data_IF_838786901268
#
_entry.id   IF_838786901268
#
_cell.length_a   1.000
_cell.length_b   1.000
_cell.length_c   1.000
_cell.angle_alpha   90.00
_cell.angle_beta   90.00
_cell.angle_gamma   90.00
#
_symmetry.space_group_name_H-M   'P 1'
#
loop_
_entity.id
_entity.type
_entity.pdbx_description
1 polymer ?
#
# COMPACT_ATOMS: atom_id res chain seq x y z
N UNK A 1 41.44 -20.82 24.25
CA UNK A 1 39.88 -20.34 24.34
C UNK A 1 39.29 -19.53 22.72
N UNK A 2 39.22 -19.89 21.80
CA UNK A 2 38.19 -19.66 20.78
C UNK A 2 36.88 -19.00 21.12
N UNK A 3 36.79 -17.56 20.98
CA UNK A 3 35.67 -16.97 21.42
C UNK A 3 34.82 -16.93 20.11
N UNK A 4 34.18 -17.31 19.37
CA UNK A 4 32.93 -17.03 18.68
C UNK A 4 32.66 -15.33 17.92
N UNK A 5 32.77 -15.12 17.14
CA UNK A 5 32.33 -13.56 16.83
C UNK A 5 30.96 -13.75 17.57
N UNK A 6 29.90 -12.68 17.97
CA UNK A 6 28.99 -12.05 18.24
C UNK A 6 28.16 -12.31 16.39
N UNK A 7 26.86 -13.16 16.89
CA UNK A 7 25.88 -13.05 15.96
C UNK A 7 25.43 -11.58 15.30
N UNK A 8 25.44 -11.63 14.18
CA UNK A 8 25.39 -10.01 13.68
C UNK A 8 23.76 -9.38 13.72
N UNK A 9 23.77 -8.65 14.56
CA UNK A 9 22.24 -8.05 14.70
C UNK A 9 21.49 -8.14 13.71
N UNK A 10 20.44 -8.56 13.59
CA UNK A 10 19.81 -8.29 12.19
C UNK A 10 19.07 -7.43 12.66
N UNK A 11 19.66 -5.68 12.00
CA UNK A 11 18.67 -4.69 11.77
C UNK A 11 17.68 -4.85 10.45
N UNK A 12 16.44 -5.15 10.63
CA UNK A 12 14.96 -5.34 9.80
C UNK A 12 15.45 -3.61 8.81
N UNK A 13 15.72 -3.81 8.06
CA UNK A 13 16.15 -2.35 7.11
C UNK A 13 14.72 -1.93 7.19
N UNK A 14 14.72 -0.49 7.14
CA UNK A 14 13.59 0.54 7.25
C UNK A 14 12.72 0.47 6.01
N UNK A 15 11.93 -0.58 5.62
CA UNK A 15 10.86 -0.73 4.67
C UNK A 15 10.74 0.34 4.04
N UNK A 16 11.05 0.79 3.06
CA UNK A 16 10.42 2.15 2.38
C UNK A 16 9.49 2.34 2.34
N UNK A 17 8.62 3.66 2.88
CA UNK A 17 7.19 3.23 3.28
C UNK A 17 6.89 3.20 1.77
N UNK A 18 5.36 2.33 1.50
CA UNK A 18 4.75 2.42 0.79
C UNK A 18 4.26 3.46 -0.21
N UNK A 19 4.15 3.13 -1.05
CA UNK A 19 3.84 5.23 -1.69
C UNK A 19 1.80 4.84 -1.84
N UNK A 20 1.78 6.10 -1.80
CA UNK A 20 0.17 6.10 -2.54
C UNK A 20 0.27 5.19 -3.64
N UNK A 21 -1.31 4.29 -2.70
CA UNK A 21 -1.77 3.64 -4.05
C UNK A 21 -2.60 3.62 -4.88
N UNK A 22 -3.58 5.06 -4.49
CA UNK A 22 -4.42 5.87 -5.56
C UNK A 22 -3.93 7.10 -5.08
N UNK A 23 -4.36 7.72 -6.01
CA UNK A 23 -4.57 9.53 -5.63
C UNK A 23 -6.10 10.34 -6.26
N UNK A 24 -6.79 10.33 -5.64
CA UNK A 24 -8.04 11.08 -6.14
C UNK A 24 -7.95 12.23 -6.23
N UNK A 25 -8.18 12.26 -7.28
CA UNK A 25 -8.51 14.05 -8.26
C UNK A 25 -9.78 14.11 -8.94
N UNK A 26 -10.03 15.72 -8.77
CA UNK A 26 -11.30 16.20 -9.34
C UNK A 26 -12.45 16.02 -8.53
N UNK A 27 -12.52 15.47 -6.95
CA UNK A 27 -13.86 15.90 -6.61
C UNK A 27 -14.24 16.90 -6.12
N UNK A 28 -15.58 17.27 -6.46
CA UNK A 28 -16.57 18.63 -6.11
C UNK A 28 -15.81 18.89 -4.88
N UNK A 29 -15.80 17.88 -3.56
CA UNK A 29 -15.35 18.39 -2.12
C UNK A 29 -13.84 18.39 -2.48
N UNK A 30 -13.30 19.48 -2.20
CA UNK A 30 -11.85 19.55 -2.24
C UNK A 30 -11.29 18.67 -0.93
N UNK A 31 -11.55 18.13 -0.11
CA UNK A 31 -11.23 17.43 0.64
C UNK A 31 -10.55 15.77 0.71
N UNK A 32 -11.69 15.76 -0.17
CA UNK A 32 -11.61 14.14 -0.92
C UNK A 32 -10.03 14.18 -1.67
N UNK A 33 -9.96 15.17 -2.41
CA UNK A 33 -8.64 15.29 -3.35
C UNK A 33 -7.30 14.48 -2.55
N UNK A 34 -6.57 13.81 -2.35
CA UNK A 34 -5.54 13.50 -2.23
C UNK A 34 -5.13 11.92 -2.36
N UNK A 35 -3.63 11.48 -1.57
CA UNK A 35 -3.02 10.34 -1.73
C UNK A 35 -3.58 9.30 -1.31
N UNK A 36 -4.26 8.00 -1.12
CA UNK A 36 -4.34 6.98 -0.28
C UNK A 36 -3.70 6.05 -0.15
N UNK A 37 -3.60 5.18 0.45
CA UNK A 37 -2.70 4.20 0.62
C UNK A 37 -3.99 2.27 1.44
N UNK A 38 -3.85 1.78 0.78
CA UNK A 38 -4.43 0.66 1.45
C UNK A 38 -3.39 -0.74 1.93
N UNK A 39 -4.12 -1.41 2.86
CA UNK A 39 -3.61 -2.82 3.08
C UNK A 39 -4.33 -4.13 3.00
N UNK A 40 -3.71 -5.36 2.80
CA UNK A 40 -4.11 -6.53 3.22
C UNK A 40 -5.73 -6.43 3.81
N UNK A 41 -6.99 -6.60 4.25
CA UNK A 41 -7.72 -7.25 4.69
C UNK A 41 -7.15 -8.72 5.50
N UNK A 42 -7.02 -8.66 6.58
CA UNK A 42 -6.66 -10.28 7.38
C UNK A 42 -7.71 -10.98 7.06
N UNK A 43 -7.70 -12.61 7.55
CA UNK A 43 -9.39 -13.20 6.98
C UNK A 43 -10.32 -13.07 8.26
N UNK A 44 -9.95 -12.07 9.21
CA UNK A 44 -11.27 -11.90 10.35
C UNK A 44 -11.61 -10.88 9.28
N UNK A 45 -11.23 -9.84 8.96
CA UNK A 45 -11.78 -8.38 8.41
C UNK A 45 -12.52 -9.17 7.44
N UNK A 46 -11.92 -9.84 6.71
CA UNK A 46 -12.64 -10.44 5.35
C UNK A 46 -14.32 -10.95 5.76
N UNK A 47 -14.26 -11.40 7.16
CA UNK A 47 -15.90 -11.35 7.63
C UNK A 47 -16.44 -10.88 8.17
N UNK A 48 -15.53 -9.62 8.80
CA UNK A 48 -16.56 -8.02 9.53
C UNK A 48 -17.09 -7.23 8.02
N UNK A 49 -15.95 -7.30 6.78
CA UNK A 49 -16.81 -6.50 5.40
C UNK A 49 -17.84 -7.39 5.59
N UNK A 50 -18.06 -8.25 5.31
CA UNK A 50 -19.67 -9.01 4.73
C UNK A 50 -20.28 -8.48 6.16
N UNK A 51 -20.03 -8.87 7.15
CA UNK A 51 -20.81 -8.83 8.33
C UNK A 51 -21.20 -6.81 7.95
N UNK A 52 -20.64 -6.22 7.95
CA UNK A 52 -20.78 -4.69 7.48
C UNK A 52 -21.66 -4.21 6.32
N UNK A 53 -21.39 -4.87 5.49
CA UNK A 53 -22.39 -4.96 3.75
C UNK A 53 -23.64 -5.47 4.07
N UNK A 54 -23.96 -6.27 5.15
CA UNK A 54 -25.02 -6.76 5.43
C UNK A 54 -25.74 -5.76 6.37
N UNK A 55 -25.02 -5.24 7.04
CA UNK A 55 -25.50 -3.95 7.61
C UNK A 55 -26.51 -2.88 7.25
N UNK A 56 -25.22 -2.70 6.57
CA UNK A 56 -25.18 -1.51 5.30
C UNK A 56 -26.78 -1.06 4.48
N UNK A 57 -26.61 -2.72 3.97
CA UNK A 57 -27.81 -3.26 3.54
C UNK A 57 -29.09 -3.07 4.13
N UNK A 58 -28.68 -3.41 5.15
CA UNK A 58 -30.43 -3.59 5.99
C UNK A 58 -30.53 -1.91 6.74
N UNK A 59 -29.82 -0.88 6.67
CA UNK A 59 -30.01 0.61 6.55
C UNK A 59 -30.62 0.82 8.01
N UNK A 60 -30.52 0.30 9.03
CA UNK A 60 -31.10 0.19 10.43
C UNK A 60 -32.53 -0.21 10.29
N UNK A 61 -33.03 -1.01 9.44
CA UNK A 61 -34.61 -1.36 9.54
C UNK A 61 -34.88 -2.67 10.61
N UNK A 62 -35.78 -2.53 11.07
CA UNK A 62 -36.42 -3.20 12.20
C UNK A 62 -36.35 -5.02 11.35
N UNK A 63 -36.58 -5.23 10.07
CA UNK A 63 -36.60 -6.26 9.32
C UNK A 63 -34.84 -5.91 8.15
N UNK A 64 -34.58 -7.03 8.21
CA UNK A 64 -32.78 -7.09 7.79
C UNK A 64 -33.22 -7.02 6.36
N UNK A 65 -33.00 -6.33 5.61
CA UNK A 65 -32.89 -6.56 3.79
C UNK A 65 -31.64 -7.42 3.21
N UNK A 66 -31.55 -8.49 2.82
CA UNK A 66 -30.64 -9.24 2.13
C UNK A 66 -29.45 -8.37 1.19
N UNK A 67 -28.31 -8.42 1.72
CA UNK A 67 -27.59 -7.75 0.10
C UNK A 67 -27.75 -8.15 -1.32
N UNK A 68 -28.12 -9.25 -1.39
CA UNK A 68 -28.29 -9.73 -2.40
C UNK A 68 -29.94 -9.45 -3.52
N UNK A 69 -30.92 -8.98 -2.56
CA UNK A 69 -31.70 -8.85 -2.80
C UNK A 69 -32.06 -6.47 -3.18
N UNK A 70 -30.97 -6.26 -3.32
CA UNK A 70 -30.63 -5.01 -3.22
C UNK A 70 -30.27 -4.71 -5.08
N UNK A 71 -30.80 -3.20 -5.45
CA UNK A 71 -30.46 -3.07 -7.21
C UNK A 71 -28.97 -3.21 -7.22
N UNK A 72 -28.28 -3.81 -8.28
CA UNK A 72 -26.96 -4.17 -8.61
C UNK A 72 -25.94 -2.88 -8.16
N UNK A 73 -26.17 -1.80 -8.40
CA UNK A 73 -25.73 -0.21 -8.06
C UNK A 73 -25.39 -0.47 -6.33
N UNK A 74 -26.30 -0.37 -5.67
CA UNK A 74 -26.61 -0.22 -4.23
C UNK A 74 -26.07 -1.44 -3.55
N UNK A 75 -25.84 -2.51 -4.02
CA UNK A 75 -24.94 -3.45 -3.67
C UNK A 75 -23.57 -2.98 -4.06
N UNK A 76 -22.84 -2.82 -5.06
CA UNK A 76 -21.92 -2.62 -5.27
C UNK A 76 -21.43 -1.19 -4.36
N UNK A 77 -21.98 -0.40 -3.92
CA UNK A 77 -21.90 0.66 -2.63
C UNK A 77 -21.67 0.17 -1.60
N UNK A 78 -22.29 -1.05 -0.69
CA UNK A 78 -22.46 -1.57 0.38
C UNK A 78 -21.39 -2.48 0.15
N UNK A 79 -20.88 -2.75 -0.68
CA UNK A 79 -19.55 -3.76 -0.64
C UNK A 79 -18.23 -2.68 -0.36
N UNK A 80 -18.39 -1.97 -1.25
CA UNK A 80 -17.48 -0.78 -1.83
C UNK A 80 -17.01 -0.39 -0.62
N UNK A 81 -18.03 0.54 0.45
CA UNK A 81 -18.02 1.04 2.01
C UNK A 81 -17.51 0.26 3.13
N UNK A 82 -18.15 -1.02 2.80
CA UNK A 82 -17.75 -2.24 3.80
C UNK A 82 -16.13 -2.47 3.77
N UNK A 83 -15.83 -2.65 2.68
CA UNK A 83 -14.29 -3.37 2.46
C UNK A 83 -13.58 -1.67 2.55
N UNK A 84 -13.68 -0.70 1.65
CA UNK A 84 -12.72 0.49 2.01
C UNK A 84 -12.56 1.07 3.58
N UNK A 85 -13.35 0.52 4.70
CA UNK A 85 -13.29 1.06 5.85
C UNK A 85 -12.84 0.04 6.40
N UNK A 86 -12.13 -1.10 6.17
CA UNK A 86 -11.33 -1.97 6.82
C UNK A 86 -10.15 -1.45 5.98
N UNK A 87 -9.83 -1.64 4.71
CA UNK A 87 -8.10 -1.50 3.89
C UNK A 87 -7.72 -0.31 4.08
N UNK A 88 -8.69 0.89 3.84
CA UNK A 88 -8.00 2.02 3.67
C UNK A 88 -6.78 2.24 4.51
N UNK A 89 -5.67 2.30 5.02
CA UNK A 89 -4.33 2.71 5.90
C UNK A 89 -4.30 3.99 6.22
N UNK A 90 -4.42 4.51 5.18
CA UNK A 90 -4.43 6.04 4.73
C UNK A 90 -5.33 6.73 3.92
N UNK A 91 -5.78 7.92 4.31
CA UNK A 91 -6.52 8.94 2.83
C UNK A 91 -6.48 10.34 3.29
N UNK A 92 -7.01 11.40 2.95
CA UNK A 92 -7.28 12.69 3.17
C UNK A 92 -8.49 12.83 4.66
N UNK A 93 -8.44 14.15 4.73
CA UNK A 93 -9.49 14.05 5.85
C UNK A 93 -10.95 13.76 5.67
N UNK A 94 -11.29 14.20 4.75
CA UNK A 94 -12.80 14.56 3.98
C UNK A 94 -13.43 12.96 3.76
N UNK A 95 -12.47 11.91 3.70
CA UNK A 95 -12.45 10.24 3.50
C UNK A 95 -13.33 9.99 5.17
N UNK A 96 -13.20 11.06 6.08
CA UNK A 96 -13.46 10.30 7.93
C UNK A 96 -14.36 11.39 8.20
N UNK A 97 -15.58 10.84 9.69
CA UNK A 97 -16.19 11.60 10.04
C UNK A 97 -15.69 11.56 11.47
N UNK A 98 -15.96 11.72 12.64
CA UNK A 98 -15.80 12.03 14.04
C UNK A 98 -16.56 10.42 14.13
N UNK A 99 -16.38 9.52 14.88
CA UNK A 99 -17.52 8.51 14.93
C UNK A 99 -17.91 9.48 16.80
N UNK A 100 -18.79 8.39 17.31
CA UNK A 100 -19.50 9.07 19.04
C UNK A 100 -18.80 8.67 19.99
N UNK A 101 -17.35 7.77 19.57
CA UNK A 101 -15.97 7.32 20.39
C UNK A 101 -15.15 8.27 20.16
N UNK A 102 -14.87 9.22 19.20
CA UNK A 102 -14.18 10.33 18.77
C UNK A 102 -13.15 9.15 17.69
N UNK A 103 -13.50 8.40 17.18
CA UNK A 103 -12.40 7.80 16.49
C UNK A 103 -12.57 7.91 14.47
N UNK A 104 -11.62 7.67 14.14
CA UNK A 104 -11.92 8.22 12.19
C UNK A 104 -12.47 6.99 12.07
N UNK A 105 -14.37 7.33 11.72
CA UNK A 105 -15.07 6.24 10.92
C UNK A 105 -15.03 6.79 9.29
N UNK A 106 -14.72 5.76 8.32
CA UNK A 106 -14.72 6.19 7.44
C UNK A 106 -16.23 6.50 6.75
N UNK A 107 -16.19 7.78 5.82
CA UNK A 107 -18.05 7.92 6.07
C UNK A 107 -18.70 8.20 4.77
N UNK A 108 -18.43 6.87 4.00
CA UNK A 108 -18.43 6.76 2.42
C UNK A 108 -20.16 7.02 2.20
N UNK A 109 -21.20 7.51 3.01
CA UNK A 109 -22.53 7.65 3.29
C UNK A 109 -22.50 9.37 3.62
N UNK A 110 -21.31 10.17 3.75
CA UNK A 110 -21.06 11.81 3.69
C UNK A 110 -20.19 12.22 2.72
N UNK A 111 -19.72 11.16 1.71
CA UNK A 111 -19.24 11.74 0.22
C UNK A 111 -20.72 11.93 -0.28
N UNK A 112 -21.02 12.95 0.03
CA UNK A 112 -22.49 13.31 -0.57
C UNK A 112 -22.44 13.73 -1.43
N UNK A 113 -23.36 14.64 -1.80
CA UNK A 113 -24.17 15.07 -3.35
C UNK A 113 -23.15 15.09 -4.48
N UNK A 114 -23.01 13.99 -5.58
CA UNK A 114 -22.48 14.35 -6.23
C UNK A 114 -20.94 13.97 -6.43
N UNK A 115 -20.16 13.35 -5.46
CA UNK A 115 -18.72 12.79 -5.39
C UNK A 115 -18.66 11.35 -5.38
N UNK A 116 -20.24 10.71 -5.24
CA UNK A 116 -20.35 9.12 -4.67
C UNK A 116 -19.30 8.05 -5.62
N UNK A 117 -19.18 8.61 -6.72
CA UNK A 117 -18.62 7.64 -7.76
C UNK A 117 -17.26 7.37 -7.28
N UNK A 118 -16.52 8.44 -6.48
CA UNK A 118 -15.09 8.36 -6.07
C UNK A 118 -15.47 7.54 -5.10
N UNK A 119 -16.05 6.49 -4.49
CA UNK A 119 -16.11 5.37 -3.77
C UNK A 119 -15.78 4.22 -4.42
N UNK A 120 -16.78 4.53 -5.90
CA UNK A 120 -16.41 3.09 -6.55
C UNK A 120 -14.90 3.11 -7.62
N UNK A 121 -14.54 4.59 -7.59
CA UNK A 121 -13.09 4.75 -8.10
C UNK A 121 -12.14 4.30 -7.51
N UNK A 122 -11.88 4.44 -5.91
CA UNK A 122 -11.53 3.70 -4.86
C UNK A 122 -11.38 2.60 -4.17
N UNK A 123 -12.35 1.82 -4.52
CA UNK A 123 -13.03 0.65 -4.74
C UNK A 123 -11.94 -0.23 -5.62
N UNK A 124 -12.25 0.18 -6.88
CA UNK A 124 -11.55 -0.44 -8.19
C UNK A 124 -10.20 -0.30 -7.97
N UNK A 125 -9.35 1.18 -7.71
CA UNK A 125 -7.71 0.99 -7.41
C UNK A 125 -7.65 0.16 -6.00
N UNK A 126 -8.41 -0.10 -5.41
CA UNK A 126 -8.12 -1.46 -4.26
C UNK A 126 -8.14 -2.90 -4.80
N UNK A 127 -9.15 -3.06 -5.62
CA UNK A 127 -9.29 -4.41 -6.14
C UNK A 127 -8.15 -4.71 -7.42
N UNK A 128 -7.71 -3.49 -8.37
CA UNK A 128 -6.22 -3.66 -9.11
C UNK A 128 -4.91 -3.59 -8.34
N UNK A 129 -4.94 -3.31 -7.18
CA UNK A 129 -3.81 -2.68 -6.49
C UNK A 129 -3.96 -4.34 -5.77
N UNK A 130 -4.70 -5.00 -4.91
CA UNK A 130 -5.21 -6.61 -4.72
C UNK A 130 -4.77 -7.13 -5.87
N UNK A 131 -4.98 -7.48 -6.92
CA UNK A 131 -5.33 -8.18 -7.75
C UNK A 131 -2.81 -8.37 -8.49
N UNK A 132 -2.80 -6.69 -8.37
CA UNK A 132 -0.90 -6.80 -8.27
C UNK A 132 -0.36 -7.44 -7.27
N UNK A 133 -0.51 -7.30 -6.37
CA UNK A 133 0.06 -8.11 -5.29
C UNK A 133 -0.19 -9.58 -5.14
N UNK A 134 -1.63 -9.89 -5.56
CA UNK A 134 -1.99 -11.43 -5.70
C UNK A 134 -0.67 -11.79 -6.81
N UNK A 135 -0.34 -11.14 -7.90
CA UNK A 135 -0.01 -11.30 -9.07
C UNK A 135 1.82 -11.99 -8.95
N UNK A 136 2.40 -11.05 -7.75
CA UNK A 136 3.45 -11.52 -7.43
C UNK A 136 3.98 -12.68 -7.08
N UNK A 137 4.59 -13.91 -7.69
CA UNK A 137 5.05 -15.14 -7.00
C UNK A 137 5.04 -14.75 -5.30
N UNK A 138 4.27 -15.81 -5.38
CA UNK A 138 4.96 -16.22 -3.55
C UNK A 138 6.55 -17.07 -3.19
N UNK A 139 7.35 -15.85 -3.65
CA UNK A 139 9.01 -15.99 -3.78
C UNK A 139 9.41 -14.91 -4.39
N UNK A 140 8.61 -14.10 -5.03
CA UNK A 140 9.08 -12.87 -5.40
C UNK A 140 10.12 -12.04 -4.53
N UNK A 141 11.23 -12.27 -3.97
CA UNK A 141 11.82 -11.56 -2.98
C UNK A 141 11.75 -10.30 -3.20
N UNK A 142 11.82 -9.50 -2.46
CA UNK A 142 11.32 -7.78 -1.51
C UNK A 142 13.14 -8.03 -2.62
N UNK A 143 13.00 -6.54 -4.20
CA UNK A 143 13.63 -6.23 -4.15
C UNK A 143 15.41 -6.41 -3.82
N UNK A 144 16.39 -7.22 -3.88
CA UNK A 144 17.83 -7.12 -2.87
C UNK A 144 18.18 -5.47 -3.00
N UNK A 145 18.36 -5.38 -2.02
CA UNK A 145 18.69 -4.02 -1.72
C UNK A 145 20.31 -3.63 -2.45
N UNK A 146 20.16 -3.03 -3.28
CA UNK A 146 21.15 -2.73 -3.87
C UNK A 146 22.82 -3.09 -3.35
N UNK A 147 23.58 -4.12 -4.16
CA UNK A 147 24.79 -5.03 -3.60
C UNK A 147 25.53 -3.64 -3.30
N UNK A 148 25.77 -3.25 -2.01
CA UNK A 148 27.10 -2.08 -1.74
C UNK A 148 28.26 -2.51 -2.12
N UNK A 149 28.56 -1.92 -3.50
CA UNK A 149 29.66 -1.81 -4.28
C UNK A 149 30.67 -0.68 -2.91
N UNK A 150 31.21 -1.58 -2.21
CA UNK A 150 32.13 -0.70 -0.97
C UNK A 150 33.04 0.38 -1.81
N UNK A 151 33.02 1.42 -1.97
CA UNK A 151 33.95 2.42 -2.18
C UNK A 151 34.65 3.10 -1.28
N UNK A 152 36.06 2.31 -1.17
CA UNK A 152 37.20 3.07 -0.40
C UNK A 152 37.07 2.61 1.08
N UNK A 153 38.25 2.28 1.32
CA UNK A 153 39.57 2.02 0.86
C UNK A 153 40.53 1.49 1.99
N UNK A 154 41.59 0.45 1.63
CA UNK A 154 42.85 0.29 1.69
C UNK A 154 43.55 -0.54 2.63
N UNK A 155 44.68 0.02 2.93
CA UNK A 155 46.12 -0.27 1.75
C UNK A 155 47.41 -1.42 1.83
N UNK A 156 48.25 -1.44 1.11
CA UNK A 156 49.18 -2.01 1.57
C UNK A 156 49.73 -3.76 1.40
N UNK A 157 50.82 -3.52 0.50
CA UNK A 157 51.92 -4.27 0.13
C UNK A 157 51.27 -5.76 -0.67
N UNK A 158 51.90 -5.98 -1.69
CA UNK A 158 53.50 -5.99 -2.05
C UNK A 158 54.13 -6.84 -3.30
N UNK A 159 55.25 -6.49 -3.33
CA UNK A 159 56.10 -7.21 -4.92
C UNK A 159 54.96 -7.20 -6.54
N UNK A 160 56.39 -6.01 -7.11
CA UNK A 160 56.30 -6.26 -8.35
C UNK A 160 57.16 -7.15 -9.37
N UNK A 161 58.10 -7.04 -10.22
CA UNK A 161 57.79 -6.17 -11.30
C UNK A 161 57.84 -7.09 -12.93
N UNK A 162 57.34 -6.17 -13.44
CA UNK A 162 57.70 -7.00 -15.14
C UNK A 162 57.22 -5.63 -15.74
N UNK A 163 59.05 -4.79 -16.03
CA UNK A 163 59.77 -4.15 -17.40
C UNK A 163 58.60 -3.59 -18.58
N UNK A 164 59.23 -2.85 -18.74
CA UNK A 164 59.37 -1.97 -20.26
C UNK A 164 58.31 -1.71 -21.34
N UNK A 165 57.76 -0.87 -21.26
CA UNK A 165 57.81 -0.24 -22.66
C UNK A 165 57.47 1.44 -22.80
N UNK A 166 58.16 2.13 -23.21
CA UNK A 166 58.58 3.59 -23.10
C UNK A 166 59.34 4.06 -23.99
N UNK A 167 59.22 5.18 -25.20
CA UNK A 167 57.91 5.74 -25.96
C UNK A 167 58.29 5.69 -27.17
N UNK A 168 57.20 6.83 -27.70
CA UNK A 168 57.46 7.74 -28.56
C UNK A 168 57.50 7.44 -29.89
N UNK A 169 57.27 8.43 -30.75
CA UNK A 169 58.18 8.74 -32.09
C UNK A 169 56.85 9.14 -33.17
N UNK A 170 57.08 10.56 -33.17
CA UNK A 170 56.03 11.06 -34.15
C UNK A 170 56.48 11.02 -36.37
N UNK A 171 55.35 11.46 -36.99
CA UNK A 171 55.94 11.92 -38.46
C UNK A 171 56.27 10.49 -39.03
N UNK A 172 56.36 11.28 -39.87
CA UNK A 172 55.88 12.22 -41.21
C UNK A 172 54.93 11.95 -42.11
#
# INVERSE_FOLDING_TARGET
MYKPPEPAQYMPGALAPEGPHHVVQGAKNPKLNGPITFRYPTAFEEVLIGSRAQEIASGGRATPVRLEALPLRARLYAEAIATLEYVIKNAPEGWYTRGTDGKPLLAPGLIGDGDEEKVLEVYDAFLRWREAFRGRPAGAAEPDPAQAVVRGGGPGGGDGPVADDEPGGAGP
#
